data_IF_435182922105
#
_entry.id   IF_435182922105
#
_cell.length_a   1.000
_cell.length_b   1.000
_cell.length_c   1.000
_cell.angle_alpha   90.00
_cell.angle_beta   90.00
_cell.angle_gamma   90.00
#
_symmetry.space_group_name_H-M   'P 1'
#
loop_
_entity.id
_entity.type
_entity.pdbx_description
1 polymer ?
#
# COMPACT_ATOMS: atom_id res chain seq x y z
N UNK A 1 -8.81 5.70 -16.98
CA UNK A 1 -8.93 4.78 -15.26
C UNK A 1 -8.28 4.28 -14.97
N UNK A 2 -7.00 5.30 -14.45
CA UNK A 2 -5.93 4.08 -13.71
C UNK A 2 -6.44 3.46 -12.68
N UNK A 3 -6.16 1.68 -12.27
CA UNK A 3 -6.25 1.21 -11.81
C UNK A 3 -5.56 0.54 -10.77
N UNK A 4 -5.06 0.78 -9.22
CA UNK A 4 -4.09 0.50 -8.64
C UNK A 4 -4.56 -0.16 -7.80
N UNK A 5 -3.59 -2.07 -7.56
CA UNK A 5 -3.99 -3.21 -7.31
C UNK A 5 -3.07 -2.95 -5.99
N UNK A 6 -3.24 -3.02 -4.63
CA UNK A 6 -2.37 -3.25 -2.74
C UNK A 6 -2.67 -4.29 -3.07
N UNK A 7 -1.84 -4.93 -2.84
CA UNK A 7 -1.45 -6.27 -2.33
C UNK A 7 -0.46 -6.43 -1.06
N UNK A 8 -1.94 -6.39 0.26
CA UNK A 8 -1.17 -6.40 1.60
C UNK A 8 -0.72 -7.68 2.08
N UNK A 9 -1.26 -8.74 1.53
CA UNK A 9 -0.50 -10.14 1.90
C UNK A 9 -0.54 -11.13 0.47
N UNK A 10 0.48 -11.57 0.16
CA UNK A 10 1.09 -12.19 -1.11
C UNK A 10 2.35 -12.67 -1.16
N UNK A 11 2.55 -13.20 -2.47
CA UNK A 11 4.21 -13.59 -2.60
C UNK A 11 4.95 -12.36 -2.47
N UNK A 12 4.40 -10.90 -2.74
CA UNK A 12 4.87 -9.50 -2.88
C UNK A 12 3.88 -8.59 -2.25
N UNK A 13 4.19 -7.87 -1.34
CA UNK A 13 3.64 -6.88 -1.09
C UNK A 13 3.60 -5.19 -1.59
N UNK A 14 2.71 -4.61 -1.86
CA UNK A 14 3.07 -3.92 -2.85
C UNK A 14 1.72 -3.49 -3.50
N UNK A 15 1.77 -1.83 -4.00
CA UNK A 15 0.99 -1.32 -5.00
C UNK A 15 1.20 -2.06 -6.64
N UNK A 16 0.68 -2.51 -7.43
CA UNK A 16 0.79 -2.41 -8.95
C UNK A 16 -0.61 -1.70 -9.28
N UNK A 17 0.21 -1.37 -10.78
CA UNK A 17 -0.61 -0.83 -11.59
C UNK A 17 -1.29 -1.71 -12.85
N UNK A 18 -0.63 -3.08 -12.42
CA UNK A 18 -1.05 -4.24 -13.89
C UNK A 18 -2.01 -5.10 -12.79
N UNK A 19 -3.20 -5.48 -13.07
CA UNK A 19 -3.76 -7.47 -12.67
C UNK A 19 -3.40 -7.91 -12.96
N UNK A 20 -2.64 -8.41 -14.00
CA UNK A 20 -1.57 -9.56 -14.15
C UNK A 20 -0.53 -9.85 -13.40
N UNK A 21 0.14 -8.99 -13.46
CA UNK A 21 1.09 -8.90 -12.32
C UNK A 21 0.49 -9.29 -10.45
N UNK A 22 -0.75 -8.30 -9.82
CA UNK A 22 -1.14 -8.30 -8.50
C UNK A 22 -1.99 -10.42 -9.02
N UNK A 23 -2.31 -10.57 -9.80
CA UNK A 23 -3.07 -11.76 -10.32
C UNK A 23 -1.98 -12.98 -9.46
N UNK A 24 -0.34 -13.09 -10.45
CA UNK A 24 0.62 -14.10 -9.81
C UNK A 24 0.78 -13.92 -8.58
N UNK A 25 0.78 -12.56 -7.91
CA UNK A 25 1.08 -12.46 -6.23
C UNK A 25 -0.37 -13.10 -5.45
N UNK A 26 -0.95 -13.60 -5.86
CA UNK A 26 -2.39 -13.40 -4.63
C UNK A 26 -3.05 -15.41 -5.70
N UNK A 27 -2.81 -15.39 -6.71
CA UNK A 27 -3.55 -16.63 -7.44
C UNK A 27 -2.94 -17.90 -6.61
N UNK A 28 -1.86 -18.18 -6.47
CA UNK A 28 -1.30 -19.43 -5.63
C UNK A 28 -0.93 -19.47 -4.48
N UNK A 29 -1.43 -17.82 -3.87
CA UNK A 29 -0.71 -17.80 -2.07
C UNK A 29 -2.40 -17.88 -0.84
N UNK A 30 -1.81 -19.04 -0.30
CA UNK A 30 -2.91 -18.91 1.15
C UNK A 30 -3.79 -17.31 1.39
N UNK A 31 -5.26 -17.75 1.45
CA UNK A 31 -5.57 -16.29 2.00
C UNK A 31 -5.00 -14.65 1.28
N UNK A 32 -4.76 -14.57 0.05
CA UNK A 32 -4.42 -13.52 -0.49
C UNK A 32 -5.27 -12.04 0.17
N UNK A 33 -4.69 -10.78 0.42
CA UNK A 33 -5.49 -9.70 1.24
C UNK A 33 -4.94 -8.80 0.22
N UNK A 34 -5.91 -8.11 -1.02
CA UNK A 34 -5.82 -7.16 -1.66
C UNK A 34 -6.72 -6.27 -2.00
N UNK A 35 -6.82 -5.12 -2.79
CA UNK A 35 -7.52 -4.08 -2.73
C UNK A 35 -7.11 -2.88 -3.97
N UNK A 36 -8.66 -3.04 -4.58
CA UNK A 36 -8.51 -1.51 -5.79
C UNK A 36 -8.48 -0.21 -4.98
N UNK A 37 -7.93 0.35 -6.21
CA UNK A 37 -7.91 1.96 -5.28
C UNK A 37 -8.16 2.68 -6.75
N UNK A 38 -8.60 3.93 -6.68
CA UNK A 38 -8.75 4.76 -7.97
C UNK A 38 -7.37 5.51 -7.92
N UNK A 39 -6.32 6.07 -6.57
CA UNK A 39 -5.30 6.65 -6.56
C UNK A 39 -4.53 5.58 -6.22
N UNK A 40 -2.55 5.76 -6.39
CA UNK A 40 -2.07 5.60 -5.44
C UNK A 40 -1.35 5.55 -4.12
N UNK A 41 -1.79 6.87 -3.58
CA UNK A 41 -1.80 6.98 -2.19
C UNK A 41 -2.86 6.08 -1.38
N UNK A 42 -4.01 5.87 -1.59
CA UNK A 42 -4.82 5.14 -1.11
C UNK A 42 -4.46 3.96 -0.98
N UNK A 43 -3.66 3.39 -2.18
CA UNK A 43 -2.86 1.79 -2.18
C UNK A 43 -2.38 1.72 -1.29
N UNK A 44 -0.94 2.41 -1.71
CA UNK A 44 0.20 2.48 -0.62
C UNK A 44 -0.04 2.44 0.73
N UNK A 45 -0.96 3.45 0.95
CA UNK A 45 -1.81 3.88 2.28
C UNK A 45 -1.96 2.58 3.32
N UNK A 46 -2.95 1.62 2.36
CA UNK A 46 -3.76 0.39 2.19
C UNK A 46 -2.44 -0.83 2.63
N UNK A 47 -1.15 -1.13 1.93
CA UNK A 47 -0.38 -2.05 1.99
C UNK A 47 0.83 -1.64 3.19
N UNK A 48 0.85 -0.51 4.00
CA UNK A 48 1.14 0.08 4.70
C UNK A 48 0.74 -0.28 6.22
N UNK A 49 -0.71 0.27 6.50
CA UNK A 49 -1.44 -0.02 7.83
C UNK A 49 -1.44 -1.71 8.10
N UNK A 50 -1.38 -2.38 6.79
CA UNK A 50 -1.22 -3.96 7.08
C UNK A 50 0.08 -4.40 7.06
N UNK A 51 1.19 -4.32 7.12
CA UNK A 51 2.45 -4.23 7.61
C UNK A 51 2.50 -4.26 9.24
N UNK A 52 2.82 -5.48 9.49
CA UNK A 52 2.93 -5.90 11.43
C UNK A 52 3.77 -4.60 11.21
N UNK A 53 3.56 -3.75 12.23
CA UNK A 53 4.56 -2.78 13.05
C UNK A 53 5.26 -3.76 13.78
N UNK A 54 7.09 -3.84 13.26
CA UNK A 54 7.83 -3.99 14.20
C UNK A 54 7.61 -2.86 15.40
N UNK A 55 7.36 -3.26 16.41
CA UNK A 55 7.64 -2.65 18.07
C UNK A 55 8.84 -2.21 18.33
N UNK A 56 9.21 -0.79 17.28
CA UNK A 56 9.71 -0.16 18.15
C UNK A 56 10.17 1.20 16.88
N UNK A 57 9.97 2.36 17.38
CA UNK A 57 9.70 3.86 17.18
C UNK A 57 11.09 4.24 15.96
N UNK A 58 10.12 4.39 14.82
CA UNK A 58 10.60 5.18 13.63
C UNK A 58 9.78 5.33 12.62
N UNK A 59 8.54 6.03 11.58
CA UNK A 59 9.36 7.21 11.85
C UNK A 59 7.68 8.29 10.96
N UNK A 60 7.60 9.12 12.36
CA UNK A 60 6.32 10.22 12.56
C UNK A 60 7.14 11.38 11.33
N UNK A 61 7.24 10.84 9.93
CA UNK A 61 7.89 12.28 9.50
C UNK A 61 6.77 13.07 9.17
N UNK A 62 6.74 14.19 9.71
CA UNK A 62 6.40 15.24 10.15
C UNK A 62 6.06 15.97 8.63
N UNK A 63 4.85 15.38 8.04
CA UNK A 63 4.60 17.10 6.87
C UNK A 63 3.47 17.85 7.36
N UNK A 64 3.85 18.79 8.30
CA UNK A 64 3.35 20.49 8.28
C UNK A 64 4.18 21.04 8.63
N UNK A 65 4.96 21.63 7.50
CA UNK A 65 5.64 23.07 7.44
C UNK A 65 4.46 24.02 7.70
N UNK A 66 4.00 24.31 8.49
CA UNK A 66 2.89 25.76 8.39
C UNK A 66 3.68 26.85 9.09
N UNK A 67 4.26 27.19 8.07
CA UNK A 67 5.15 28.77 8.49
C UNK A 67 4.14 29.67 7.15
N UNK A 68 3.44 30.10 8.44
CA UNK A 68 2.35 31.26 7.88
C UNK A 68 3.33 32.37 7.14
N UNK A 69 2.27 33.42 6.12
CA UNK A 69 2.94 34.81 5.76
C UNK A 69 3.18 35.67 7.29
N UNK A 70 4.05 36.56 7.08
CA UNK A 70 3.93 38.32 7.05
C UNK A 70 4.98 38.90 6.18
#
# INVERSE_FOLDING_TARGET
>A
MSKFYAVAHGFERGVFTEWSEAKKQIDKFPQPVYKKFGTEEEAQKYVDERKPKKARFAEKSNSMVQENSD
#
